data_IF_092105923748
#
_entry.id   IF_092105923748
#
_cell.length_a   1.000
_cell.length_b   1.000
_cell.length_c   1.000
_cell.angle_alpha   90.00
_cell.angle_beta   90.00
_cell.angle_gamma   90.00
#
_symmetry.space_group_name_H-M   'P 1'
#
loop_
_entity.id
_entity.type
_entity.pdbx_description
1 polymer ?
#
# COMPACT_ATOMS: atom_id res chain seq x y z
N UNK A 1 -15.37 -60.42 -3.19
CA UNK A 1 -15.65 -59.55 -2.56
C UNK A 1 -15.34 -60.10 -1.02
N UNK A 2 -14.60 -59.25 -0.38
CA UNK A 2 -14.30 -57.81 -0.71
C UNK A 2 -12.86 -57.45 0.58
N UNK A 3 -11.77 -57.43 0.21
CA UNK A 3 -10.34 -57.42 1.07
C UNK A 3 -10.86 -56.02 1.94
N UNK A 4 -10.13 -56.05 2.94
CA UNK A 4 -10.19 -55.59 4.28
C UNK A 4 -8.79 -54.67 4.13
N UNK A 5 -8.57 -53.12 3.56
CA UNK A 5 -7.18 -52.36 3.87
C UNK A 5 -7.49 -51.81 5.11
N UNK A 6 -5.86 -52.10 5.92
CA UNK A 6 -5.03 -51.16 6.49
C UNK A 6 -5.07 -49.62 6.19
N UNK A 7 -5.92 -48.95 6.27
CA UNK A 7 -5.06 -47.04 6.01
C UNK A 7 -4.11 -47.10 7.33
N UNK A 8 -2.77 -47.16 6.40
CA UNK A 8 -1.63 -46.42 7.69
C UNK A 8 -1.83 -45.15 7.68
N UNK A 9 -1.62 -44.46 8.98
CA UNK A 9 -1.19 -42.68 9.02
C UNK A 9 -0.19 -42.65 8.27
N UNK A 10 -0.13 -41.91 7.27
CA UNK A 10 1.12 -41.30 6.49
C UNK A 10 1.17 -40.05 7.30
N UNK A 11 1.36 -39.67 7.89
CA UNK A 11 1.83 -38.04 8.60
C UNK A 11 3.01 -37.88 7.81
N UNK A 12 2.44 -37.26 6.86
CA UNK A 12 3.20 -36.39 6.09
C UNK A 12 3.55 -34.81 6.80
N UNK A 13 4.32 -35.29 7.13
CA UNK A 13 5.42 -33.54 7.87
C UNK A 13 5.16 -33.03 6.85
N UNK A 14 4.52 -31.73 6.80
CA UNK A 14 4.20 -30.98 5.89
C UNK A 14 5.64 -29.93 6.64
N UNK A 15 6.80 -29.62 6.04
CA UNK A 15 7.41 -28.65 6.15
C UNK A 15 7.02 -27.71 5.96
N UNK A 16 6.28 -27.07 6.72
CA UNK A 16 6.03 -25.46 6.90
C UNK A 16 7.36 -24.80 6.70
N UNK A 17 7.56 -24.19 5.54
CA UNK A 17 8.80 -23.89 5.23
C UNK A 17 8.98 -22.79 6.25
N UNK A 18 10.03 -21.84 7.28
CA UNK A 18 10.23 -20.60 7.47
C UNK A 18 10.06 -19.34 6.94
N UNK A 19 8.89 -19.02 6.09
CA UNK A 19 9.03 -18.24 5.31
C UNK A 19 7.91 -16.99 5.73
N UNK A 20 7.37 -17.43 7.04
CA UNK A 20 7.11 -16.48 8.07
C UNK A 20 7.44 -14.70 8.27
N UNK A 21 8.42 -14.75 8.18
CA UNK A 21 9.21 -12.86 8.26
C UNK A 21 10.25 -12.45 7.46
N UNK A 22 10.31 -13.06 6.35
CA UNK A 22 10.88 -13.00 5.03
C UNK A 22 10.54 -10.83 4.98
N UNK A 23 11.56 -10.24 5.01
CA UNK A 23 11.58 -8.65 4.74
C UNK A 23 11.04 -8.65 3.23
N UNK A 24 10.26 -7.50 2.73
CA UNK A 24 10.14 -7.70 0.97
C UNK A 24 10.99 -7.01 0.20
N UNK A 25 11.24 -7.38 -0.96
CA UNK A 25 12.44 -7.18 -1.45
C UNK A 25 12.88 -5.84 -1.96
N UNK A 26 14.01 -5.08 -1.70
CA UNK A 26 13.52 -4.01 -1.49
C UNK A 26 13.25 -2.55 -0.33
N UNK A 27 12.93 -3.36 0.67
CA UNK A 27 12.19 -2.25 1.33
C UNK A 27 13.14 -1.61 2.44
N UNK A 28 14.21 -2.15 2.50
CA UNK A 28 15.49 -1.09 2.98
C UNK A 28 15.91 -0.17 2.18
N UNK A 29 16.13 -0.23 0.86
CA UNK A 29 16.28 0.47 0.51
C UNK A 29 15.08 1.68 0.15
N UNK A 30 13.86 1.00 0.06
CA UNK A 30 12.76 2.28 0.08
C UNK A 30 12.54 3.39 0.76
N UNK A 31 12.71 4.77 0.49
CA UNK A 31 11.98 5.77 1.42
C UNK A 31 10.93 5.29 2.15
N UNK A 32 11.04 5.78 3.50
CA UNK A 32 10.09 5.52 4.97
C UNK A 32 8.89 5.80 4.56
N UNK A 33 8.86 7.23 4.32
CA UNK A 33 7.40 7.79 4.03
C UNK A 33 7.45 9.52 3.07
N UNK A 34 6.42 9.91 2.66
CA UNK A 34 6.62 11.03 1.70
C UNK A 34 6.92 12.32 2.53
N UNK A 35 7.73 12.53 1.39
CA UNK A 35 8.20 14.04 1.65
C UNK A 35 7.64 14.84 2.18
N UNK A 36 5.75 15.27 1.91
CA UNK A 36 5.27 15.90 2.44
C UNK A 36 3.70 15.34 1.90
N UNK A 37 2.61 15.72 2.93
CA UNK A 37 0.83 15.47 2.15
C UNK A 37 0.69 15.46 1.08
N UNK A 38 0.23 14.61 0.13
CA UNK A 38 -0.71 14.85 -0.94
C UNK A 38 -2.09 15.38 -0.19
N UNK A 39 -2.51 16.58 -0.67
CA UNK A 39 -3.53 17.31 -1.02
C UNK A 39 -4.00 17.62 0.16
N UNK A 40 -3.24 17.71 1.04
CA UNK A 40 -3.10 17.69 2.56
C UNK A 40 -3.92 17.18 3.05
N UNK A 41 -4.18 15.83 2.57
CA UNK A 41 -5.30 14.98 3.25
C UNK A 41 -4.46 13.55 3.46
N UNK A 42 -3.40 13.49 2.05
CA UNK A 42 -2.90 12.08 2.67
C UNK A 42 -1.69 12.10 2.70
N UNK A 43 -0.84 10.80 3.79
CA UNK A 43 0.05 10.73 4.06
C UNK A 43 0.49 9.49 3.61
N UNK A 44 1.98 8.92 2.95
CA UNK A 44 2.13 7.75 1.91
C UNK A 44 3.31 7.36 2.73
N UNK A 45 3.61 6.09 2.52
CA UNK A 45 4.43 5.40 3.69
C UNK A 45 5.08 4.01 2.93
N UNK A 46 6.03 3.78 3.27
CA UNK A 46 6.14 1.83 2.76
C UNK A 46 5.20 1.30 4.23
N UNK A 47 5.03 -0.10 3.83
CA UNK A 47 4.62 -0.92 5.05
C UNK A 47 5.22 -0.74 6.15
N UNK A 48 4.73 -0.42 7.82
CA UNK A 48 5.88 -0.78 9.02
C UNK A 48 6.24 -1.95 8.69
N UNK A 49 7.19 -2.58 9.61
CA UNK A 49 7.75 -3.77 9.83
C UNK A 49 7.71 -3.95 11.39
N UNK A 50 7.02 -4.31 12.15
CA UNK A 50 6.48 -4.34 13.88
C UNK A 50 7.81 -5.63 14.44
N UNK A 51 8.40 -5.59 15.61
CA UNK A 51 8.96 -6.33 16.51
C UNK A 51 9.82 -7.49 16.07
N UNK A 52 8.85 -8.34 15.24
CA UNK A 52 9.07 -9.71 14.63
C UNK A 52 10.14 -9.84 13.88
N UNK A 53 10.32 -8.30 13.47
CA UNK A 53 11.85 -8.05 11.99
C UNK A 53 12.48 -7.38 12.39
N UNK A 54 12.89 -7.08 14.44
CA UNK A 54 14.16 -6.48 14.68
C UNK A 54 15.71 -7.36 14.67
N UNK A 55 15.31 -8.60 14.70
CA UNK A 55 17.02 -9.47 14.42
C UNK A 55 17.50 -9.08 12.93
N UNK A 56 16.29 -8.74 11.79
CA UNK A 56 17.08 -8.69 10.49
C UNK A 56 17.43 -6.99 9.73
N UNK A 57 16.42 -6.10 10.80
CA UNK A 57 16.51 -4.70 10.50
C UNK A 57 17.80 -3.97 11.35
N UNK A 58 18.53 -3.33 11.08
CA UNK A 58 19.64 -2.68 11.91
C UNK A 58 18.73 -1.50 12.45
N UNK A 59 18.91 -0.86 13.68
CA UNK A 59 17.97 0.10 14.45
C UNK A 59 17.57 1.64 13.60
N UNK A 60 18.64 2.03 12.70
CA UNK A 60 18.47 3.08 12.36
C UNK A 60 17.87 2.82 10.72
N UNK A 61 17.50 1.66 10.37
CA UNK A 61 16.52 1.51 9.35
C UNK A 61 15.10 0.95 9.61
N UNK A 62 14.71 0.81 10.99
CA UNK A 62 13.47 0.77 11.36
C UNK A 62 12.58 1.32 11.10
N UNK A 63 10.93 1.24 10.95
CA UNK A 63 10.31 2.28 10.78
C UNK A 63 9.20 2.33 11.55
N UNK A 64 8.76 2.76 12.44
CA UNK A 64 7.86 3.22 12.94
C UNK A 64 7.05 4.70 13.14
N UNK A 65 6.17 4.78 12.30
CA UNK A 65 5.87 5.96 11.78
C UNK A 65 5.08 6.44 13.12
N UNK A 66 5.24 7.24 14.21
CA UNK A 66 5.09 8.10 14.50
C UNK A 66 4.18 9.04 14.07
N UNK A 67 2.81 8.91 14.10
CA UNK A 67 1.62 9.45 13.52
C UNK A 67 0.66 10.29 14.24
N UNK A 68 0.74 11.45 14.99
CA UNK A 68 -0.02 11.75 16.07
C UNK A 68 -1.01 12.23 15.37
N UNK A 69 -1.36 12.41 14.13
CA UNK A 69 -2.30 13.40 13.09
C UNK A 69 -3.00 12.43 12.55
N UNK A 70 -2.65 11.00 11.87
CA UNK A 70 -3.12 10.24 11.39
C UNK A 70 -4.60 9.58 12.06
N UNK A 71 -5.75 9.77 11.46
CA UNK A 71 -7.23 9.41 12.03
C UNK A 71 -7.52 8.09 11.15
N UNK A 72 -6.78 7.77 10.02
CA UNK A 72 -7.25 6.62 9.18
C UNK A 72 -6.03 6.17 8.73
N UNK A 73 -5.83 4.53 8.54
CA UNK A 73 -5.17 4.30 8.01
C UNK A 73 -5.36 3.41 7.39
N UNK A 74 -4.85 2.81 5.90
CA UNK A 74 -5.77 2.45 4.95
C UNK A 74 -4.23 1.26 4.27
N UNK A 75 -4.57 0.27 4.64
CA UNK A 75 -3.43 -0.93 4.20
C UNK A 75 -3.47 -1.75 3.14
N UNK A 76 -2.97 -1.30 1.95
CA UNK A 76 -3.51 -2.07 0.82
C UNK A 76 -2.81 -3.73 0.68
N UNK A 77 -1.91 -3.87 1.36
CA UNK A 77 -0.97 -5.10 1.35
C UNK A 77 -1.58 -5.95 1.51
N UNK A 78 -1.74 -7.52 0.56
CA UNK A 78 -2.58 -8.93 0.90
C UNK A 78 -1.88 -9.65 1.95
N UNK A 79 -1.44 -9.17 2.75
CA UNK A 79 -1.22 -10.13 3.86
C UNK A 79 -0.96 -9.45 5.19
N UNK A 80 -1.14 -9.69 6.26
CA UNK A 80 -1.12 -9.40 7.90
C UNK A 80 0.04 -9.47 8.59
N UNK A 81 1.40 -10.12 8.02
CA UNK A 81 2.40 -10.48 8.46
C UNK A 81 3.09 -9.33 9.11
N UNK A 82 3.48 -8.45 8.48
CA UNK A 82 3.90 -7.24 8.73
C UNK A 82 3.97 -6.46 10.09
N UNK A 83 2.98 -6.23 10.44
CA UNK A 83 2.73 -5.81 11.50
C UNK A 83 1.11 -6.00 12.68
N UNK A 84 1.60 -5.23 13.31
CA UNK A 84 -0.08 -5.85 14.07
C UNK A 84 -1.11 -4.84 13.73
N UNK A 85 -2.78 -5.04 13.55
CA UNK A 85 -3.36 -3.92 12.85
C UNK A 85 -3.79 -3.05 14.90
N UNK A 86 -3.98 -3.64 15.47
CA UNK A 86 -3.77 -3.66 17.13
C UNK A 86 -3.17 -2.40 17.39
N UNK A 87 -1.51 -2.57 16.87
CA UNK A 87 -0.87 -1.63 17.53
C UNK A 87 -1.22 -0.04 16.94
N UNK A 88 -2.03 0.39 15.56
CA UNK A 88 -2.66 1.25 15.00
C UNK A 88 -3.70 1.53 15.84
N UNK A 89 -4.74 0.64 16.04
CA UNK A 89 -6.08 0.74 16.69
C UNK A 89 -5.29 1.45 18.33
N UNK A 90 -5.00 1.31 19.06
CA UNK A 90 -4.35 1.50 20.46
C UNK A 90 -3.93 3.01 19.83
N UNK A 91 -3.01 3.29 18.92
CA UNK A 91 -2.76 4.72 18.93
C UNK A 91 -4.18 5.82 18.53
N UNK A 92 -5.18 5.37 18.35
CA UNK A 92 -6.56 6.00 18.06
C UNK A 92 -6.97 5.89 16.95
N UNK A 93 -5.93 5.33 16.02
CA UNK A 93 -6.01 5.15 14.33
C UNK A 93 -7.02 4.25 14.06
N UNK A 94 -8.43 4.73 13.22
CA UNK A 94 -9.16 3.86 12.48
C UNK A 94 -8.51 2.81 11.40
N UNK A 95 -8.51 1.67 11.08
CA UNK A 95 -7.74 0.73 10.61
C UNK A 95 -8.84 -0.02 9.46
N UNK A 96 -8.57 0.14 8.12
CA UNK A 96 -8.89 -0.39 6.97
C UNK A 96 -7.71 -1.11 5.89
N UNK A 97 -8.32 -2.37 5.90
CA UNK A 97 -7.56 -3.06 5.22
C UNK A 97 -8.02 -3.22 3.85
N UNK A 98 -7.48 -3.06 2.57
CA UNK A 98 -8.37 -3.41 1.20
C UNK A 98 -7.32 -3.68 0.55
N UNK A 99 -7.31 -5.66 0.53
CA UNK A 99 -6.28 -6.13 0.07
C UNK A 99 -6.56 -6.47 -1.83
N UNK A 100 -5.23 -5.58 -2.38
CA UNK A 100 -5.07 -6.04 -3.92
C UNK A 100 -4.36 -7.15 -4.03
N UNK A 101 -5.13 -7.61 -4.88
CA UNK A 101 -4.07 -9.21 -5.44
C UNK A 101 -2.38 -8.53 -5.74
N UNK A 102 -1.58 -9.79 -5.39
CA UNK A 102 -0.12 -9.61 -6.42
C UNK A 102 -0.39 -9.66 -7.89
N UNK A 103 0.98 -9.46 -8.25
CA UNK A 103 1.53 -10.23 -9.74
C UNK A 103 1.37 -9.20 -10.45
N UNK A 104 0.83 -7.80 -9.67
CA UNK A 104 1.09 -6.49 -11.39
C UNK A 104 -0.56 -6.32 -11.37
N UNK A 105 -1.84 -6.97 -10.70
CA UNK A 105 -2.88 -6.41 -11.13
C UNK A 105 -2.57 -5.22 -10.79
N UNK A 106 -3.85 -4.46 -11.41
CA UNK A 106 -4.20 -3.27 -11.38
C UNK A 106 -5.49 -3.21 -10.43
N UNK A 107 -5.76 -2.09 -9.55
CA UNK A 107 -6.46 -1.88 -8.95
C UNK A 107 -8.34 -1.56 -9.53
N UNK A 108 -9.09 -2.45 -9.73
CA UNK A 108 -10.19 -2.27 -10.35
C UNK A 108 -11.39 -1.60 -9.74
N UNK A 109 -12.40 -1.28 -10.68
CA UNK A 109 -13.12 -0.20 -10.16
C UNK A 109 -14.08 0.05 -9.12
N UNK A 110 -14.28 -1.45 -8.41
CA UNK A 110 -14.76 -1.83 -7.20
C UNK A 110 -13.88 -1.29 -6.41
N UNK A 111 -12.80 -1.84 -6.22
CA UNK A 111 -11.35 -1.17 -5.26
C UNK A 111 -11.05 0.38 -5.39
N UNK A 112 -11.28 0.57 -6.62
CA UNK A 112 -11.02 2.63 -6.91
C UNK A 112 -12.28 3.08 -5.97
N UNK A 113 -13.95 2.53 -6.28
CA UNK A 113 -14.86 3.32 -5.69
C UNK A 113 -15.11 2.98 -4.20
N UNK A 114 -14.74 1.79 -3.63
CA UNK A 114 -13.92 1.47 -1.90
C UNK A 114 -13.23 2.95 -1.30
N UNK A 115 -11.60 3.04 -2.51
CA UNK A 115 -11.24 3.55 -1.40
C UNK A 115 -11.51 5.01 -1.77
N UNK A 116 -12.58 5.49 -3.02
CA UNK A 116 -12.85 6.71 -2.85
C UNK A 116 -13.76 6.83 -1.55
N UNK A 117 -14.88 6.19 -1.60
CA UNK A 117 -15.86 6.23 -0.75
C UNK A 117 -15.59 6.25 0.76
N UNK A 118 -14.19 5.56 1.03
CA UNK A 118 -13.69 5.71 2.45
C UNK A 118 -13.13 6.59 2.71
N UNK A 119 -12.36 7.40 1.88
CA UNK A 119 -11.50 8.96 1.98
C UNK A 119 -12.50 9.98 2.32
N UNK A 120 -13.34 9.74 1.03
CA UNK A 120 -14.51 10.86 1.07
C UNK A 120 -15.31 11.13 2.78
N UNK A 121 -15.85 10.01 2.78
CA UNK A 121 -16.37 10.06 4.53
C UNK A 121 -15.85 10.15 5.40
N UNK A 122 -14.41 9.80 5.00
CA UNK A 122 -13.33 10.34 6.50
C UNK A 122 -13.28 11.45 6.53
N UNK A 123 -12.73 12.45 5.47
CA UNK A 123 -12.27 13.68 5.28
C UNK A 123 -13.48 14.65 5.49
N UNK A 124 -15.18 14.26 5.55
CA UNK A 124 -16.29 15.25 5.35
C UNK A 124 -16.08 14.87 7.15
N UNK A 125 -15.77 14.26 8.26
CA UNK A 125 -15.85 14.53 9.13
C UNK A 125 -14.74 14.53 10.47
N UNK A 126 -13.64 14.77 9.96
CA UNK A 126 -12.23 14.78 9.85
C UNK A 126 -11.09 15.83 8.99
N UNK A 127 -11.35 17.20 9.15
CA UNK A 127 -11.05 17.93 8.71
C UNK A 127 -9.55 18.29 9.33
N UNK A 128 -9.20 17.85 10.07
CA UNK A 128 -7.58 17.94 10.85
C UNK A 128 -7.06 16.64 11.24
N UNK A 129 -7.15 15.73 10.24
CA UNK A 129 -6.73 14.50 10.83
C UNK A 129 -6.09 13.99 9.29
N UNK A 130 -4.93 12.96 8.81
CA UNK A 130 -4.84 12.82 7.49
C UNK A 130 -4.72 11.63 7.28
N UNK A 131 -5.21 10.73 6.02
CA UNK A 131 -5.67 9.24 5.76
C UNK A 131 -4.20 8.73 5.59
N UNK A 132 -3.75 7.96 6.18
CA UNK A 132 -2.03 7.26 5.77
C UNK A 132 -2.65 6.37 4.92
N UNK A 133 -1.69 6.34 3.63
CA UNK A 133 -2.17 5.08 3.10
C UNK A 133 -0.34 4.44 2.55
N UNK A 134 -0.76 2.91 2.91
CA UNK A 134 0.22 2.19 2.41
C UNK A 134 0.28 0.76 1.62
N UNK A 135 1.10 1.06 0.57
CA UNK A 135 1.40 -0.80 -0.02
C UNK A 135 2.58 -1.13 0.24
N UNK A 136 3.34 -2.34 0.26
CA UNK A 136 4.54 -3.11 0.47
C UNK A 136 5.51 -1.58 0.63
N UNK A 137 5.41 -1.11 -0.77
CA UNK A 137 6.74 0.37 -0.73
C UNK A 137 5.75 1.56 -0.18
N UNK A 138 4.40 2.27 -0.69
CA UNK A 138 3.84 3.15 -0.83
C UNK A 138 4.10 3.55 -2.38
N UNK A 139 4.54 3.60 -3.45
CA UNK A 139 4.53 3.73 -4.47
C UNK A 139 3.08 3.51 -5.43
N UNK A 140 3.11 2.79 -6.43
CA UNK A 140 1.92 2.02 -7.14
C UNK A 140 0.81 1.61 -7.07
N UNK A 141 0.70 0.84 -5.92
CA UNK A 141 -0.73 1.11 -5.49
C UNK A 141 -1.47 2.04 -5.01
N UNK A 142 -0.45 2.43 -3.89
CA UNK A 142 -0.86 3.59 -3.11
C UNK A 142 -0.84 4.98 -4.32
N UNK A 143 -0.31 5.20 -4.87
CA UNK A 143 -0.62 6.31 -5.94
C UNK A 143 -1.31 6.30 -6.88
N UNK A 144 -1.89 4.95 -7.56
CA UNK A 144 -2.86 4.90 -8.12
C UNK A 144 -4.56 5.10 -7.66
N UNK A 145 -4.31 4.89 -6.50
CA UNK A 145 -5.79 4.81 -5.80
C UNK A 145 -5.86 5.96 -4.57
N UNK A 146 -4.75 7.34 -4.60
CA UNK A 146 -4.94 8.19 -4.30
C UNK A 146 -5.09 9.28 -5.38
N UNK A 147 -4.29 8.63 -6.32
CA UNK A 147 -4.18 10.10 -8.31
C UNK A 147 -6.39 9.67 -8.56
N UNK A 148 -6.41 8.20 -8.32
CA UNK A 148 -7.97 8.61 -8.66
C UNK A 148 -8.55 9.22 -8.16
N UNK A 149 -8.57 9.22 -6.86
CA UNK A 149 -9.18 10.18 -5.69
C UNK A 149 -9.04 12.30 -5.85
N UNK A 150 -8.06 11.95 -6.13
CA UNK A 150 -7.20 13.63 -7.17
C UNK A 150 -8.06 13.89 -7.91
N UNK A 151 -8.73 13.22 -8.97
CA UNK A 151 -9.19 13.46 -10.23
C UNK A 151 -10.75 13.14 -10.14
N UNK A 152 -11.08 12.48 -9.40
CA UNK A 152 -12.49 11.94 -9.40
C UNK A 152 -13.36 12.90 -8.17
N UNK A 153 -12.75 13.25 -7.11
CA UNK A 153 -13.29 13.96 -6.41
C UNK A 153 -12.88 15.73 -6.09
N UNK A 154 -11.27 15.50 -6.14
CA UNK A 154 -10.99 16.63 -6.52
C UNK A 154 -9.96 17.32 -7.90
N UNK A 155 -11.41 17.03 -8.92
CA UNK A 155 -11.01 17.72 -10.20
C UNK A 155 -9.81 17.80 -10.96
N UNK A 156 -8.70 16.94 -10.35
CA UNK A 156 -7.46 16.92 -11.19
C UNK A 156 -7.73 16.34 -12.89
N UNK A 157 -6.73 17.29 -13.50
CA UNK A 157 -7.03 16.15 -14.69
C UNK A 157 -5.55 15.41 -14.53
N UNK A 158 -5.60 14.28 -15.07
CA UNK A 158 -4.36 12.91 -15.27
C UNK A 158 -2.96 13.58 -14.80
N UNK A 159 -2.49 14.14 -15.76
CA UNK A 159 -1.32 14.40 -15.63
C UNK A 159 -0.99 15.40 -14.60
N UNK A 160 -1.54 16.40 -14.13
CA UNK A 160 -1.55 17.28 -12.97
C UNK A 160 -1.42 16.46 -11.53
N UNK A 161 -2.72 15.06 -11.11
CA UNK A 161 -2.44 14.62 -10.64
C UNK A 161 -1.64 13.58 -10.10
N UNK A 162 -1.05 12.71 -11.18
CA UNK A 162 0.01 12.43 -11.15
C UNK A 162 1.51 12.79 -10.79
N UNK A 163 1.67 14.51 -11.47
CA UNK A 163 2.46 15.23 -10.98
C UNK A 163 2.75 15.42 -9.34
N UNK A 164 1.17 15.67 -8.85
CA UNK A 164 1.18 15.93 -7.40
C UNK A 164 1.61 14.69 -6.52
N UNK A 165 0.98 13.89 -6.82
CA UNK A 165 1.68 12.69 -6.36
C UNK A 165 3.25 12.28 -6.54
N UNK A 166 3.49 12.21 -7.46
CA UNK A 166 4.90 12.50 -7.71
C UNK A 166 6.31 13.26 -6.73
N UNK A 167 5.31 14.59 -6.58
CA UNK A 167 6.35 15.58 -5.95
C UNK A 167 6.40 15.41 -4.74
N UNK A 168 5.18 14.69 -3.95
CA UNK A 168 5.11 14.46 -2.62
C UNK A 168 5.71 12.97 -2.17
N UNK A 169 5.48 12.06 -3.04
CA UNK A 169 6.47 10.66 -2.76
C UNK A 169 7.26 10.65 -4.43
N UNK A 170 8.75 10.87 -4.29
CA UNK A 170 9.55 10.99 -5.54
C UNK A 170 9.40 9.47 -5.92
N UNK A 171 10.24 8.84 -6.87
CA UNK A 171 9.25 9.32 -7.96
C UNK A 171 7.94 9.33 -8.70
N UNK A 172 7.03 8.71 -7.51
CA UNK A 172 5.44 8.62 -7.71
C UNK A 172 5.40 7.40 -8.12
N UNK A 173 4.62 6.74 -9.03
CA UNK A 173 4.00 5.77 -9.49
C UNK A 173 5.16 5.65 -10.63
N UNK A 174 6.04 4.00 -10.74
CA UNK A 174 6.90 4.16 -11.40
C UNK A 174 6.66 2.52 -11.95
N UNK A 175 5.46 1.64 -12.47
CA UNK A 175 5.12 1.29 -12.82
C UNK A 175 4.38 1.49 -14.17
N UNK A 176 4.87 1.41 -15.28
CA UNK A 176 4.12 1.96 -16.87
C UNK A 176 2.77 1.92 -16.67
N UNK A 177 2.51 0.72 -16.53
CA UNK A 177 1.12 -0.19 -16.58
C UNK A 177 -0.13 0.26 -15.92
N UNK A 178 0.40 1.37 -14.86
CA UNK A 178 -0.35 2.17 -13.37
C UNK A 178 -0.69 3.27 -14.28
N UNK A 179 0.78 3.68 -15.01
CA UNK A 179 0.10 5.24 -15.59
C UNK A 179 -0.88 4.78 -17.01
N UNK A 180 -0.95 3.75 -17.56
CA UNK A 180 -1.05 3.70 -18.65
C UNK A 180 -2.32 3.41 -18.28
N UNK A 181 -3.23 2.94 -17.46
CA UNK A 181 -4.04 2.58 -16.72
C UNK A 181 -5.17 3.60 -15.97
N UNK A 182 -4.28 4.86 -15.87
CA UNK A 182 -4.85 6.12 -15.21
C UNK A 182 -5.01 6.94 -16.39
N UNK A 183 -3.80 7.35 -17.54
CA UNK A 183 -4.67 7.61 -18.52
C UNK A 183 -5.52 7.20 -19.38
N UNK A 184 -5.85 5.91 -19.69
CA UNK A 184 -6.93 5.05 -20.26
C UNK A 184 -8.15 5.07 -19.69
N UNK A 185 -8.33 5.82 -18.16
CA UNK A 185 -9.55 6.20 -17.99
C UNK A 185 -10.04 6.84 -17.60
N UNK A 186 -9.08 8.17 -17.37
CA UNK A 186 -8.84 9.71 -17.67
C UNK A 186 -8.68 10.48 -18.41
N UNK A 187 -7.65 10.09 -19.48
CA UNK A 187 -7.56 11.03 -20.64
C UNK A 187 -7.71 10.24 -21.96
N UNK A 188 -7.57 11.13 -22.93
CA UNK A 188 -7.73 11.23 -24.33
C UNK A 188 -6.29 11.29 -24.55
N UNK A 189 -5.14 11.80 -23.84
CA UNK A 189 -3.72 12.02 -24.32
C UNK A 189 -3.06 10.73 -24.32
N UNK A 190 -2.06 10.37 -24.55
CA UNK A 190 -0.86 9.66 -24.60
C UNK A 190 -0.23 9.74 -23.58
N UNK A 191 -0.21 8.03 -22.76
CA UNK A 191 0.89 8.45 -21.54
C UNK A 191 1.88 8.79 -21.26
N UNK A 192 1.96 9.29 -20.10
CA UNK A 192 3.66 10.04 -19.63
C UNK A 192 4.07 8.62 -19.74
N UNK A 193 5.76 8.55 -19.53
CA UNK A 193 6.60 7.71 -19.28
C UNK A 193 6.92 7.87 -17.88
N UNK A 194 6.56 6.58 -17.04
CA UNK A 194 7.01 6.50 -15.56
C UNK A 194 8.54 6.38 -15.63
N UNK A 195 8.71 6.95 -14.30
CA UNK A 195 9.89 7.18 -14.08
C UNK A 195 10.99 6.33 -13.33
N UNK A 196 12.12 6.34 -13.08
CA UNK A 196 13.48 4.86 -12.54
C UNK A 196 13.37 5.59 -11.45
N UNK A 197 12.91 4.65 -10.00
CA UNK A 197 13.57 5.09 -8.38
C UNK A 197 15.02 4.49 -8.53
N UNK A 198 15.21 5.66 -7.92
CA UNK A 198 16.90 5.14 -7.48
C UNK A 198 17.06 4.31 -6.28
N UNK A 199 16.15 3.32 -5.69
CA UNK A 199 16.27 2.52 -4.77
C UNK A 199 16.00 1.48 -4.99
N UNK A 200 15.59 1.39 -6.46
CA UNK A 200 15.29 -0.50 -7.14
C UNK A 200 16.81 -0.09 -7.98
N UNK A 201 17.50 -1.45 -8.00
CA UNK A 201 18.67 -1.85 -8.21
C UNK A 201 18.03 -3.54 -8.99
#
# INVERSE_FOLDING_TARGET
MSGFNHYGHNGSSQRQSNNSLQIPKNWMNCPSIATHSVADSFVTFKTPLDYKYDNKIAIMKRFNPQMQSIGLWIDLTNTTRYYSQFEIEDMGCAYVKIPCVGHGDLPNRQVVDLFLNICYNFLENNLSQFIGVHCTHGFNRTGFLIVSYLIEVLNYDVRSAIHHFAAARPPGIYRQNYIDELYRRYSNEAPTMAPKPHWIH
#
